data_IF_624770579516
#
_entry.id   IF_624770579516
#
_cell.length_a   1.000
_cell.length_b   1.000
_cell.length_c   1.000
_cell.angle_alpha   90.00
_cell.angle_beta   90.00
_cell.angle_gamma   90.00
#
_symmetry.space_group_name_H-M   'P 1'
#
loop_
_entity.id
_entity.type
_entity.pdbx_description
1 polymer ?
#
# COMPACT_ATOMS: atom_id res chain seq x y z
N UNK A 1 -3.68 -4.79 9.11
CA UNK A 1 -1.87 -3.99 8.83
C UNK A 1 -2.72 -2.69 8.16
N UNK A 2 -1.97 -1.72 8.69
CA UNK A 2 -1.98 -0.33 8.68
C UNK A 2 -0.67 0.01 8.08
N UNK A 3 -0.37 0.95 7.16
CA UNK A 3 0.79 1.48 6.68
C UNK A 3 0.64 2.91 7.14
N UNK A 4 1.76 3.72 7.37
CA UNK A 4 1.76 4.91 7.49
C UNK A 4 2.85 5.63 6.92
N UNK A 5 1.90 6.43 5.53
CA UNK A 5 2.38 7.06 4.61
C UNK A 5 2.56 8.63 5.16
N UNK A 6 3.96 9.15 5.51
CA UNK A 6 4.49 10.84 5.94
C UNK A 6 5.69 11.33 5.47
N UNK A 7 6.09 12.25 5.70
CA UNK A 7 6.97 13.14 5.13
C UNK A 7 6.69 14.27 4.47
N UNK A 8 5.30 14.52 4.10
CA UNK A 8 5.44 16.12 3.31
C UNK A 8 4.79 17.07 3.77
N UNK A 9 4.29 16.93 4.93
CA UNK A 9 3.50 17.61 5.82
C UNK A 9 4.66 18.73 6.46
N UNK A 10 4.68 20.22 6.68
CA UNK A 10 5.40 21.00 6.33
C UNK A 10 4.92 21.92 7.98
N UNK A 11 3.92 21.68 8.32
CA UNK A 11 3.15 22.15 9.99
C UNK A 11 4.12 22.08 10.72
N UNK A 12 4.04 22.72 11.93
CA UNK A 12 5.00 22.52 12.99
C UNK A 12 4.18 21.11 13.73
N UNK A 13 2.61 20.99 13.95
CA UNK A 13 2.08 19.79 14.36
C UNK A 13 2.90 18.44 13.55
N UNK A 14 2.58 18.47 12.17
CA UNK A 14 2.85 17.43 11.63
C UNK A 14 4.27 17.08 11.68
N UNK A 15 5.24 18.07 11.33
CA UNK A 15 5.98 18.10 11.83
C UNK A 15 6.74 17.25 13.41
N UNK A 16 5.83 18.03 14.12
CA UNK A 16 6.12 17.15 15.63
C UNK A 16 5.50 15.81 15.64
N UNK A 17 4.67 15.33 15.09
CA UNK A 17 4.07 13.95 15.17
C UNK A 17 5.14 13.04 14.18
N UNK A 18 5.81 13.50 13.10
CA UNK A 18 7.22 12.65 12.60
C UNK A 18 7.81 12.46 12.80
N UNK A 19 8.72 13.41 13.85
CA UNK A 19 9.58 13.47 14.71
C UNK A 19 9.66 12.23 15.46
N UNK A 20 8.51 12.34 16.44
CA UNK A 20 8.20 11.71 17.99
C UNK A 20 7.87 10.03 17.24
N UNK A 21 7.15 9.67 16.14
CA UNK A 21 6.97 8.46 15.12
C UNK A 21 8.31 8.09 14.81
N UNK A 22 9.55 8.88 14.25
CA UNK A 22 10.75 8.63 14.12
C UNK A 22 11.60 8.11 14.78
N UNK A 23 11.64 8.99 16.17
CA UNK A 23 12.64 8.33 17.49
C UNK A 23 11.72 7.32 18.23
N UNK A 24 10.54 7.10 18.37
CA UNK A 24 9.93 6.61 19.03
C UNK A 24 10.24 5.08 17.90
N UNK A 25 10.44 4.94 16.83
CA UNK A 25 10.86 3.62 16.32
C UNK A 25 12.26 3.36 16.60
N UNK A 26 13.03 4.78 16.13
CA UNK A 26 14.38 4.30 16.78
C UNK A 26 14.65 3.71 18.11
N UNK A 27 13.64 4.15 19.17
CA UNK A 27 13.86 3.53 20.55
C UNK A 27 13.59 2.12 20.78
N UNK A 28 12.61 1.79 19.51
CA UNK A 28 12.45 0.29 19.55
C UNK A 28 11.23 -0.13 20.51
N UNK A 29 10.73 -1.21 20.60
CA UNK A 29 9.73 -1.50 21.29
C UNK A 29 10.35 -2.48 22.97
N UNK A 30 9.73 -2.73 24.00
CA UNK A 30 9.85 -3.09 25.40
C UNK A 30 11.16 -2.89 25.63
N UNK A 31 12.43 -3.61 24.99
CA UNK A 31 14.09 -4.23 25.31
C UNK A 31 14.72 -4.14 24.24
N UNK A 32 13.93 -3.20 23.36
CA UNK A 32 14.61 -2.09 22.03
C UNK A 32 14.10 -3.19 20.63
N UNK A 33 13.18 -3.96 20.78
CA UNK A 33 13.06 -4.90 19.77
C UNK A 33 12.61 -3.54 18.41
N UNK A 34 13.11 -4.43 16.77
CA UNK A 34 12.43 -3.65 16.03
C UNK A 34 11.07 -3.59 15.90
N UNK A 35 10.48 -2.83 15.60
CA UNK A 35 9.02 -2.78 15.08
C UNK A 35 8.29 -3.18 14.13
N UNK A 36 7.89 -4.21 13.69
CA UNK A 36 7.45 -4.67 12.09
C UNK A 36 6.19 -3.79 12.11
N UNK A 37 5.42 -3.55 12.32
CA UNK A 37 4.14 -3.03 12.18
C UNK A 37 4.26 -1.14 13.11
N UNK A 38 3.94 -0.20 12.86
CA UNK A 38 3.12 -0.18 11.21
C UNK A 38 4.08 -0.18 10.32
N UNK A 39 4.23 -0.36 8.66
CA UNK A 39 4.92 -0.24 7.74
C UNK A 39 4.96 1.42 8.17
N UNK A 40 6.31 1.60 7.79
CA UNK A 40 6.50 3.16 7.37
C UNK A 40 6.67 3.46 6.20
N UNK A 41 6.49 4.24 5.27
CA UNK A 41 6.68 4.78 3.96
C UNK A 41 6.79 6.39 4.20
N UNK A 42 8.41 6.69 4.45
CA UNK A 42 8.87 8.38 4.37
C UNK A 42 8.69 8.68 2.73
N UNK A 43 7.90 9.93 2.79
CA UNK A 43 7.77 10.62 0.86
C UNK A 43 8.91 11.21 1.26
N UNK A 44 9.54 11.58 0.01
CA UNK A 44 10.95 12.09 -0.27
C UNK A 44 9.91 13.18 -1.29
N UNK A 45 10.45 14.50 -1.17
CA UNK A 45 9.58 15.77 -2.30
C UNK A 45 10.83 16.85 -2.27
N UNK A 46 11.30 16.83 -3.46
CA UNK A 46 11.87 18.29 -3.92
C UNK A 46 11.26 19.64 -2.84
N UNK A 47 11.70 20.49 -3.03
CA UNK A 47 11.64 21.65 -1.99
C UNK A 47 10.41 21.47 -0.54
N UNK A 48 10.72 20.21 -0.25
CA UNK A 48 9.79 19.76 0.63
C UNK A 48 11.12 19.10 2.11
N UNK A 49 11.76 18.08 1.57
CA UNK A 49 12.60 17.53 2.11
C UNK A 49 13.67 16.58 1.40
N UNK A 50 14.18 16.87 0.59
CA UNK A 50 14.98 16.58 -0.02
C UNK A 50 16.55 16.73 0.03
N UNK A 51 16.28 18.40 -0.51
CA UNK A 51 17.82 19.76 -0.21
C UNK A 51 18.21 19.62 1.10
N UNK A 52 18.96 20.20 0.85
CA UNK A 52 19.78 21.10 2.29
C UNK A 52 19.08 22.34 2.36
N UNK A 53 18.55 23.13 3.43
CA UNK A 53 17.45 24.01 3.44
C UNK A 53 16.02 23.57 3.67
N UNK A 54 15.19 22.66 2.52
CA UNK A 54 13.90 22.48 2.88
C UNK A 54 13.51 21.95 3.97
N UNK A 55 11.96 22.35 4.57
CA UNK A 55 11.50 22.49 5.69
C UNK A 55 11.89 21.36 6.31
N UNK A 56 11.51 20.25 5.87
CA UNK A 56 11.65 18.99 6.50
C UNK A 56 12.89 17.98 6.35
N UNK A 57 13.59 18.46 5.91
CA UNK A 57 15.27 18.09 5.49
C UNK A 57 15.91 17.55 6.97
N UNK A 58 16.07 17.84 7.81
CA UNK A 58 15.75 17.80 9.14
C UNK A 58 15.41 16.45 9.67
N UNK A 59 14.06 16.11 9.02
CA UNK A 59 13.47 14.96 9.27
C UNK A 59 13.80 13.70 8.24
N UNK A 60 14.06 13.96 7.08
CA UNK A 60 14.58 13.22 6.63
C UNK A 60 15.79 12.48 6.47
N UNK A 61 17.23 13.33 7.29
CA UNK A 61 18.06 13.11 7.72
C UNK A 61 18.05 11.92 9.14
N UNK A 62 16.80 12.47 9.88
CA UNK A 62 16.40 11.56 11.13
C UNK A 62 15.96 10.35 10.60
N UNK A 63 15.40 10.14 9.95
CA UNK A 63 14.59 9.25 8.52
C UNK A 63 15.73 8.20 8.57
N UNK A 64 16.76 8.85 7.83
CA UNK A 64 17.67 7.97 7.02
C UNK A 64 18.39 7.10 8.05
N UNK A 65 18.89 7.82 9.44
CA UNK A 65 19.55 7.33 10.35
C UNK A 65 18.68 6.00 10.76
N UNK A 66 17.49 6.53 11.13
CA UNK A 66 16.22 5.55 11.99
C UNK A 66 16.43 4.42 10.84
N UNK A 67 16.23 4.39 9.54
CA UNK A 67 15.94 3.74 8.94
C UNK A 67 17.45 2.74 8.84
N UNK A 68 18.62 3.05 9.43
CA UNK A 68 20.12 2.16 9.23
C UNK A 68 19.64 1.87 10.11
N UNK A 69 19.41 2.03 11.09
CA UNK A 69 19.11 1.33 12.31
C UNK A 69 18.37 -0.05 12.49
N UNK A 70 17.28 0.28 12.11
CA UNK A 70 16.02 -0.41 12.52
C UNK A 70 14.83 -0.90 10.90
N UNK A 71 15.99 -0.73 9.44
CA UNK A 71 15.52 -0.77 8.37
C UNK A 71 13.85 -0.31 8.34
N UNK A 72 13.14 0.70 9.12
CA UNK A 72 12.49 1.64 9.10
C UNK A 72 12.66 2.83 9.32
N UNK A 73 12.20 3.94 8.74
CA UNK A 73 10.90 4.03 7.36
C UNK A 73 11.32 3.73 5.88
N UNK A 74 10.92 2.41 5.06
CA UNK A 74 10.77 2.73 3.61
C UNK A 74 11.00 4.51 3.39
N UNK A 75 11.16 4.68 1.76
CA UNK A 75 11.02 6.04 1.22
C UNK A 75 10.40 5.17 0.02
N UNK A 76 9.88 6.94 -0.51
CA UNK A 76 9.33 7.28 -1.47
C UNK A 76 9.52 8.71 -2.15
N UNK A 77 10.32 8.13 -3.11
CA UNK A 77 10.78 9.68 -4.19
C UNK A 77 9.62 9.72 -4.86
N UNK A 78 8.65 10.48 -4.27
CA UNK A 78 7.67 11.13 -4.87
C UNK A 78 7.40 12.10 -6.23
N UNK A 79 8.67 12.54 -6.51
CA UNK A 79 8.99 13.25 -7.84
C UNK A 79 9.42 12.58 -8.83
N UNK A 80 10.00 11.13 -8.37
CA UNK A 80 9.89 10.47 -9.70
C UNK A 80 9.32 10.08 -10.85
N UNK A 81 9.37 10.00 -12.10
CA UNK A 81 8.28 9.95 -12.96
C UNK A 81 7.33 9.18 -12.84
N UNK A 82 7.81 7.83 -12.40
CA UNK A 82 6.79 6.77 -12.46
C UNK A 82 5.78 7.01 -11.11
N UNK A 83 5.98 7.84 -10.18
CA UNK A 83 5.38 8.59 -9.25
C UNK A 83 4.48 9.25 -9.85
N UNK A 84 5.07 10.63 -10.69
CA UNK A 84 4.06 11.38 -11.28
C UNK A 84 2.83 11.41 -12.09
N UNK A 85 3.27 9.61 -12.32
CA UNK A 85 2.38 9.29 -13.85
C UNK A 85 0.80 10.03 -13.60
N UNK A 86 0.44 9.44 -12.85
CA UNK A 86 -1.32 10.16 -12.57
C UNK A 86 -1.43 10.60 -11.46
N UNK A 87 -0.39 11.93 -10.72
CA UNK A 87 -0.41 13.38 -10.40
C UNK A 87 -0.64 14.13 -11.16
N UNK A 88 -2.04 14.89 -10.37
CA UNK A 88 -2.63 16.05 -11.06
C UNK A 88 -2.35 17.10 -9.99
N UNK A 89 -1.64 18.35 -10.37
CA UNK A 89 -1.19 19.31 -9.27
C UNK A 89 -2.59 20.02 -8.84
N UNK A 90 -2.85 20.25 -7.65
CA UNK A 90 -3.71 20.89 -6.93
C UNK A 90 -5.04 19.70 -6.56
N UNK A 91 -4.30 18.32 -6.83
CA UNK A 91 -5.02 17.24 -6.38
C UNK A 91 -4.68 16.29 -5.19
N UNK A 92 -4.23 16.59 -4.36
CA UNK A 92 -3.38 16.44 -3.30
C UNK A 92 -3.70 14.44 -2.96
N UNK A 93 -4.94 14.30 -3.51
CA UNK A 93 -5.77 12.53 -3.42
C UNK A 93 -5.38 12.11 -4.35
N UNK A 94 -4.35 12.39 -5.75
CA UNK A 94 -3.85 11.39 -6.68
C UNK A 94 -2.10 11.68 -6.34
N UNK A 95 -1.93 12.10 -5.11
CA UNK A 95 -0.29 11.99 -4.49
C UNK A 95 -0.15 10.68 -4.61
N UNK A 96 0.56 9.77 -4.89
CA UNK A 96 1.31 7.83 -4.85
C UNK A 96 0.94 7.97 -2.93
N UNK A 97 0.70 6.99 -2.52
CA UNK A 97 0.37 6.23 -1.24
C UNK A 97 0.16 4.74 -1.53
N UNK A 98 1.48 4.21 -0.48
CA UNK A 98 1.86 2.91 -0.14
C UNK A 98 0.48 2.35 0.95
N UNK A 99 0.07 0.96 0.58
CA UNK A 99 -0.37 0.37 1.21
C UNK A 99 0.19 -1.24 1.62
N UNK A 100 -0.40 -1.70 2.63
CA UNK A 100 0.22 -2.90 3.11
C UNK A 100 1.67 -3.26 2.94
N UNK A 101 2.33 -4.11 2.90
CA UNK A 101 3.52 -4.12 2.76
C UNK A 101 4.95 -3.09 1.48
N UNK A 102 4.18 -2.16 0.85
CA UNK A 102 4.61 -2.07 -0.19
C UNK A 102 4.02 -1.67 -1.84
N UNK A 103 2.80 -1.79 -1.54
CA UNK A 103 1.68 -1.79 -2.52
C UNK A 103 1.62 -0.25 -2.69
N UNK A 104 2.11 -0.07 -3.94
CA UNK A 104 2.02 1.46 -4.66
C UNK A 104 0.72 1.88 -5.10
N UNK A 105 -0.38 2.49 -4.77
CA UNK A 105 -1.24 2.49 -5.19
C UNK A 105 -1.50 3.72 -6.26
N UNK A 106 -1.60 3.30 -7.60
CA UNK A 106 -1.94 4.50 -8.27
C UNK A 106 -2.97 4.18 -9.52
N UNK A 107 -3.24 4.97 -10.38
CA UNK A 107 -4.46 4.37 -11.49
C UNK A 107 -5.45 3.90 -11.09
N UNK A 108 -6.61 4.10 -11.82
CA UNK A 108 -7.84 3.38 -11.61
C UNK A 108 -8.76 2.29 -12.52
N UNK A 109 -7.97 1.29 -12.85
CA UNK A 109 -8.91 1.34 -14.39
C UNK A 109 -10.16 1.01 -14.08
N UNK A 110 -11.10 0.62 -13.34
CA UNK A 110 -12.57 0.90 -13.17
C UNK A 110 -13.09 2.13 -13.28
N UNK A 111 -12.24 3.10 -13.04
CA UNK A 111 -12.45 4.54 -13.38
C UNK A 111 -11.52 6.03 -13.79
N UNK A 112 -11.13 5.42 -15.09
CA UNK A 112 -9.60 6.18 -14.90
C UNK A 112 -9.39 7.89 -14.86
N UNK A 113 -10.89 8.47 -14.66
CA UNK A 113 -10.80 10.13 -14.29
C UNK A 113 -11.13 10.49 -12.94
N UNK A 114 -11.04 9.52 -12.13
CA UNK A 114 -11.50 9.64 -10.35
C UNK A 114 -10.21 8.75 -10.40
N UNK A 115 -9.26 9.09 -10.47
CA UNK A 115 -7.71 8.50 -9.44
C UNK A 115 -7.57 9.30 -8.35
N UNK A 116 -7.99 8.40 -7.52
CA UNK A 116 -7.88 8.22 -6.04
C UNK A 116 -7.07 7.80 -5.45
N UNK A 117 -6.31 7.55 -4.21
CA UNK A 117 -5.32 6.81 -3.61
C UNK A 117 -6.07 5.95 -2.34
N UNK A 118 -7.37 6.98 -1.91
CA UNK A 118 -7.37 6.65 -0.40
C UNK A 118 -8.86 5.88 -0.82
N UNK A 119 -9.28 5.16 0.30
CA UNK A 119 -10.30 4.02 0.65
C UNK A 119 -10.16 3.09 -0.34
N UNK A 120 -8.78 2.38 -0.88
CA UNK A 120 -8.62 1.61 -1.91
C UNK A 120 -7.75 0.09 -1.29
N UNK A 121 -7.79 -0.84 -1.86
CA UNK A 121 -7.16 -2.23 -0.93
C UNK A 121 -6.80 -3.32 -1.41
N UNK A 122 -6.29 -4.10 -1.18
CA UNK A 122 -5.95 -5.28 -1.56
C UNK A 122 -7.07 -6.29 -1.25
N UNK A 123 -7.44 -7.42 -2.19
CA UNK A 123 -9.26 -7.93 -1.96
C UNK A 123 -8.54 -9.64 -0.97
N UNK A 124 -7.35 -9.91 -1.85
CA UNK A 124 -6.68 -11.25 -1.55
C UNK A 124 -5.57 -11.72 -2.18
N UNK A 125 -4.75 -12.50 -1.71
CA UNK A 125 -3.32 -12.91 -2.56
C UNK A 125 -3.61 -14.53 -2.80
N UNK A 126 -2.93 -14.67 -3.07
CA UNK A 126 -2.06 -16.11 -2.95
C UNK A 126 -0.57 -16.37 -3.67
N UNK A 127 0.52 -17.08 -2.95
CA UNK A 127 1.74 -17.25 -2.92
C UNK A 127 2.51 -18.73 -3.61
N UNK A 128 2.57 -18.49 -4.93
CA UNK A 128 3.58 -19.55 -5.68
C UNK A 128 5.03 -20.43 -4.95
N UNK A 129 4.80 -21.27 -4.67
CA UNK A 129 6.05 -22.00 -3.91
C UNK A 129 7.41 -22.09 -5.27
N UNK A 130 8.06 -21.15 -5.69
CA UNK A 130 8.69 -21.24 -6.70
C UNK A 130 9.91 -22.35 -6.55
N UNK A 131 10.51 -22.09 -5.04
CA UNK A 131 11.58 -23.75 -5.22
C UNK A 131 10.92 -24.58 -5.41
N UNK A 132 9.84 -24.98 -4.99
CA UNK A 132 9.35 -26.23 -4.64
C UNK A 132 9.23 -26.72 -6.46
N UNK A 133 8.83 -25.57 -7.11
CA UNK A 133 8.60 -26.01 -8.94
C UNK A 133 9.93 -26.09 -9.77
N UNK A 134 11.00 -25.19 -9.39
CA UNK A 134 12.15 -25.68 -9.47
C UNK A 134 12.90 -27.10 -8.57
N UNK A 135 12.42 -27.38 -7.44
CA UNK A 135 13.09 -29.00 -7.37
C UNK A 135 12.29 -29.91 -8.45
N UNK A 136 11.17 -29.96 -8.72
CA UNK A 136 10.24 -30.36 -9.44
C UNK A 136 10.37 -30.66 -10.89
N UNK A 137 10.65 -29.59 -10.88
CA UNK A 137 11.68 -29.40 -12.66
C UNK A 137 13.03 -29.91 -13.02
N UNK A 138 13.76 -30.66 -11.96
CA UNK A 138 14.88 -31.40 -12.33
C UNK A 138 15.99 -30.71 -12.84
N UNK A 139 15.64 -29.43 -13.02
CA UNK A 139 16.70 -29.10 -13.97
C UNK A 139 16.78 -28.59 -15.13
N UNK A 140 15.21 -28.81 -15.56
CA UNK A 140 14.86 -28.87 -16.73
C UNK A 140 14.02 -27.28 -16.75
N UNK A 141 14.51 -26.60 -17.93
CA UNK A 141 13.49 -25.36 -17.61
C UNK A 141 12.25 -25.36 -18.19
N UNK A 142 12.27 -26.00 -19.47
CA UNK A 142 11.05 -26.16 -20.19
C UNK A 142 9.88 -26.74 -19.11
N UNK A 143 10.37 -27.47 -18.41
CA UNK A 143 9.31 -28.12 -17.29
C UNK A 143 9.00 -27.08 -16.42
N UNK A 144 10.29 -26.18 -16.18
CA UNK A 144 10.08 -25.19 -14.81
C UNK A 144 8.52 -24.37 -15.16
N UNK A 145 8.69 -23.92 -16.26
CA UNK A 145 8.13 -22.87 -16.55
C UNK A 145 6.51 -23.58 -17.56
N UNK A 146 6.46 -24.85 -17.83
CA UNK A 146 5.53 -25.69 -17.81
C UNK A 146 4.57 -25.39 -16.35
N UNK A 147 5.40 -25.76 -15.58
CA UNK A 147 4.73 -26.15 -13.62
C UNK A 147 4.36 -24.72 -13.45
N UNK A 148 4.83 -23.85 -14.07
CA UNK A 148 4.62 -22.19 -13.43
C UNK A 148 3.43 -21.78 -14.23
N UNK A 149 3.24 -22.21 -15.23
CA UNK A 149 1.66 -21.59 -15.97
C UNK A 149 0.85 -22.86 -15.50
N UNK A 150 0.49 -23.85 -15.28
CA UNK A 150 -0.02 -24.46 -14.51
C UNK A 150 -0.19 -24.17 -13.25
N UNK A 151 0.60 -23.30 -12.24
CA UNK A 151 0.04 -22.81 -11.17
C UNK A 151 -0.59 -21.89 -10.83
N UNK A 152 -0.14 -20.86 -12.30
CA UNK A 152 -1.17 -19.07 -12.33
C UNK A 152 -1.88 -19.31 -13.28
N UNK A 153 -2.87 -20.37 -13.84
CA UNK A 153 -3.65 -20.48 -14.03
C UNK A 153 -4.23 -20.88 -12.99
N UNK A 154 -4.17 -21.56 -12.36
CA UNK A 154 -4.99 -22.67 -10.66
C UNK A 154 -5.10 -21.29 -9.73
N UNK A 155 -4.09 -20.44 -9.66
CA UNK A 155 -4.10 -19.53 -9.05
C UNK A 155 -5.03 -18.19 -9.32
N UNK A 156 -5.21 -18.00 -10.57
CA UNK A 156 -5.86 -16.85 -11.64
C UNK A 156 -7.22 -17.58 -11.32
N UNK A 157 -7.93 -18.52 -11.39
CA UNK A 157 -9.07 -19.41 -11.11
C UNK A 157 -9.62 -18.89 -9.58
N UNK A 158 -8.79 -19.50 -8.44
CA UNK A 158 -8.85 -19.43 -6.81
C UNK A 158 -9.35 -17.76 -6.96
N UNK A 159 -8.35 -17.16 -7.04
CA UNK A 159 -8.35 -15.41 -6.59
C UNK A 159 -10.09 -14.81 -7.46
N UNK A 160 -10.33 -15.34 -8.94
CA UNK A 160 -11.94 -14.83 -9.58
C UNK A 160 -12.58 -15.78 -8.42
N UNK A 161 -13.01 -16.99 -8.22
CA UNK A 161 -13.50 -17.36 -7.19
C UNK A 161 -14.21 -16.39 -5.81
N UNK A 162 -12.56 -16.78 -5.07
CA UNK A 162 -12.83 -15.73 -4.13
C UNK A 162 -13.32 -14.34 -4.29
N UNK A 163 -13.16 -13.47 -5.69
CA UNK A 163 -13.78 -12.34 -5.43
C UNK A 163 -15.34 -12.58 -5.80
N UNK A 164 -15.51 -13.31 -6.41
CA UNK A 164 -16.87 -13.81 -6.71
C UNK A 164 -17.69 -14.09 -5.59
N UNK A 165 -17.04 -14.38 -4.77
CA UNK A 165 -17.64 -14.68 -3.15
C UNK A 165 -17.70 -13.19 -2.23
N UNK A 166 -16.85 -12.56 -2.32
CA UNK A 166 -16.88 -11.62 -1.73
C UNK A 166 -17.71 -10.63 -2.49
N UNK A 167 -17.85 -10.38 -3.87
CA UNK A 167 -18.77 -9.73 -4.33
C UNK A 167 -20.47 -10.15 -3.96
N UNK A 168 -20.78 -11.41 -3.70
CA UNK A 168 -21.67 -11.96 -2.94
C UNK A 168 -22.10 -11.25 -1.18
N UNK A 169 -21.24 -10.18 -1.36
CA UNK A 169 -21.97 -9.93 0.25
C UNK A 169 -22.95 -8.66 0.33
N UNK A 170 -23.13 -8.31 1.23
CA UNK A 170 -23.42 -7.01 1.74
C UNK A 170 -22.44 -5.88 2.47
N UNK A 171 -23.10 -4.68 2.62
CA UNK A 171 -22.15 -3.87 3.20
C UNK A 171 -21.91 -4.42 4.88
N UNK A 172 -22.88 -4.51 5.71
CA UNK A 172 -23.20 -4.99 6.76
C UNK A 172 -22.16 -6.63 7.31
N UNK A 173 -21.82 -7.28 6.16
CA UNK A 173 -20.97 -8.30 6.23
C UNK A 173 -19.28 -7.37 6.78
N UNK A 174 -19.16 -5.76 6.52
CA UNK A 174 -17.52 -5.54 6.40
C UNK A 174 -18.24 -4.04 7.26
N UNK A 175 -18.47 -4.25 8.94
CA UNK A 175 -18.81 -3.36 9.71
C UNK A 175 -18.14 -1.79 9.77
N UNK A 176 -16.65 -2.29 9.26
CA UNK A 176 -15.63 -0.94 9.76
C UNK A 176 -15.42 -0.56 8.18
N UNK A 177 -14.96 -1.50 7.59
CA UNK A 177 -14.52 -0.53 6.08
C UNK A 177 -15.85 -0.36 5.30
N UNK A 178 -16.61 -0.61 5.04
CA UNK A 178 -18.29 -0.44 4.20
C UNK A 178 -18.96 0.38 5.14
N UNK A 179 -18.97 -0.24 6.73
CA UNK A 179 -20.64 0.73 7.56
C UNK A 179 -19.60 1.71 7.89
N UNK A 180 -18.41 2.38 8.38
CA UNK A 180 -17.59 3.30 8.37
C UNK A 180 -17.19 4.58 7.14
N UNK A 181 -17.85 3.90 5.95
CA UNK A 181 -17.25 4.89 4.84
C UNK A 181 -15.84 4.70 4.43
N UNK A 182 -14.89 3.61 5.19
CA UNK A 182 -13.50 3.64 4.86
C UNK A 182 -13.06 3.21 3.35
N UNK A 183 -13.85 2.21 2.91
CA UNK A 183 -13.75 1.88 1.73
C UNK A 183 -14.16 3.15 0.88
N UNK A 184 -13.54 3.21 -0.45
CA UNK A 184 -14.33 3.95 -1.88
C UNK A 184 -15.61 3.55 -2.69
N UNK A 185 -16.26 4.83 -1.80
CA UNK A 185 -17.76 5.03 -2.48
C UNK A 185 -19.11 3.44 -1.35
N UNK A 186 -17.72 3.26 -0.47
CA UNK A 186 -19.20 2.76 1.02
C UNK A 186 -19.90 3.54 1.25
N UNK A 187 -19.81 5.02 1.62
CA UNK A 187 -20.12 6.37 2.31
C UNK A 187 -21.90 5.96 1.54
N UNK A 188 -21.85 5.61 0.90
CA UNK A 188 -23.26 5.87 0.18
C UNK A 188 -23.88 4.15 0.28
N UNK A 189 -23.51 3.17 0.93
CA UNK A 189 -24.15 1.68 0.97
C UNK A 189 -25.15 2.08 2.35
N UNK A 190 -26.50 1.35 2.09
CA UNK A 190 -26.70 0.95 3.13
C UNK A 190 -26.67 -0.80 3.38
N UNK A 191 -26.88 -1.31 4.99
CA UNK A 191 -26.21 -2.05 5.35
C UNK A 191 -26.59 -3.34 4.23
N UNK A 192 -27.60 -3.31 3.99
CA UNK A 192 -28.44 -4.66 3.35
C UNK A 192 -27.85 -4.70 1.53
N UNK A 193 -27.09 -3.72 1.16
CA UNK A 193 -26.75 -3.36 -0.36
C UNK A 193 -25.44 -4.01 -0.46
N UNK A 194 -25.69 -4.67 -1.67
CA UNK A 194 -24.24 -5.41 -2.02
C UNK A 194 -22.91 -4.41 -2.42
N UNK A 195 -21.73 -5.20 -2.02
CA UNK A 195 -20.52 -4.58 -1.70
C UNK A 195 -19.55 -4.54 -3.23
N UNK A 196 -20.59 -5.34 -4.39
CA UNK A 196 -19.81 -5.27 -5.43
C UNK A 196 -19.03 -4.26 -6.46
N UNK A 197 -19.66 -3.04 -6.43
CA UNK A 197 -19.48 -2.25 -7.09
C UNK A 197 -18.62 -1.77 -6.61
N UNK A 198 -18.40 -1.27 -5.38
CA UNK A 198 -17.28 -0.77 -4.28
C UNK A 198 -16.29 -1.63 -4.50
N UNK A 199 -16.18 -3.13 -4.60
CA UNK A 199 -15.12 -4.09 -4.65
C UNK A 199 -14.17 -3.54 -5.79
N UNK A 200 -15.21 -3.40 -7.11
CA UNK A 200 -14.62 -4.05 -8.64
C UNK A 200 -13.81 -2.65 -8.09
N UNK A 201 -14.31 -1.70 -7.64
CA UNK A 201 -13.54 0.11 -7.83
C UNK A 201 -12.65 0.36 -6.93
N UNK A 202 -12.58 -0.30 -5.58
CA UNK A 202 -11.69 0.33 -5.25
C UNK A 202 -10.79 -1.00 -4.94
N UNK A 203 -10.84 -2.22 -5.48
CA UNK A 203 -9.83 -3.41 -5.35
C UNK A 203 -8.47 -2.74 -6.32
N UNK A 204 -7.30 -2.77 -5.42
CA UNK A 204 -6.10 -3.07 -6.04
C UNK A 204 -5.23 -3.80 -6.99
N UNK A 205 -5.69 -4.98 -6.08
CA UNK A 205 -5.00 -6.46 -6.71
C UNK A 205 -5.81 -7.48 -5.79
N UNK A 206 -5.30 -8.86 -6.22
CA UNK A 206 -6.31 -9.94 -5.98
C UNK A 206 -5.01 -11.05 -6.23
#
# INVERSE_FOLDING_TARGET
>A
FSPLNYGTDTSPEGRMAMRNLLLATEAGLGEGETPIFPIQIFKVKEGVSYNEGDPNYDLFQLSMRVSAKRLFPNFSFIDAPFNLQYYKPGRPETEIAYMGCRTRVIGNHYDPENEVVNGRGNLSFTSINLPRLGIEARGEIARFYQLLDEKMDLVVEQLLHRFKIQCGKKAYNYPFLMGQGVWIGSDKLGPEESVAEVLKNGTLSM
#
